data_IF_863059287248
#
_entry.id   IF_863059287248
#
_cell.length_a   1.000
_cell.length_b   1.000
_cell.length_c   1.000
_cell.angle_alpha   90.00
_cell.angle_beta   90.00
_cell.angle_gamma   90.00
#
_symmetry.space_group_name_H-M   'P 1'
#
loop_
_entity.id
_entity.type
_entity.pdbx_description
1 polymer ?
#
# COMPACT_ATOMS: atom_id res chain seq x y z
N UNK A 1 -14.24 19.79 -4.47
CA UNK A 1 -13.35 19.17 -3.00
C UNK A 1 -13.96 18.42 -2.37
N UNK A 2 -13.64 17.17 -1.51
CA UNK A 2 -15.16 16.74 -0.60
C UNK A 2 -14.44 17.84 0.22
N UNK A 3 -15.61 17.72 1.06
CA UNK A 3 -15.28 18.59 2.54
C UNK A 3 -14.87 18.35 3.44
N UNK A 4 -14.05 17.05 3.43
CA UNK A 4 -12.91 16.72 3.83
C UNK A 4 -11.22 16.91 3.76
N UNK A 5 -11.76 17.21 2.39
CA UNK A 5 -10.22 17.64 1.87
C UNK A 5 -10.35 19.02 1.91
N UNK A 6 -11.41 19.83 1.47
CA UNK A 6 -10.85 21.44 2.18
C UNK A 6 -10.48 21.82 3.32
N UNK A 7 -11.28 20.78 4.57
CA UNK A 7 -10.59 21.18 5.65
C UNK A 7 -9.10 20.51 6.16
N UNK A 8 -8.68 19.80 5.04
CA UNK A 8 -7.30 19.50 5.32
C UNK A 8 -6.41 20.77 4.82
N UNK A 9 -6.71 20.84 3.35
CA UNK A 9 -5.74 22.52 3.18
C UNK A 9 -6.20 23.68 3.93
N UNK A 10 -7.60 23.67 4.54
CA UNK A 10 -7.72 24.83 4.79
C UNK A 10 -6.33 24.67 6.52
N UNK A 11 -6.88 23.82 7.39
CA UNK A 11 -6.03 23.66 8.36
C UNK A 11 -4.33 23.58 8.42
N UNK A 12 -3.47 22.77 6.45
CA UNK A 12 -2.78 23.06 6.24
C UNK A 12 -1.87 24.49 6.00
N UNK A 13 -2.93 25.00 5.58
CA UNK A 13 -2.43 26.79 5.10
C UNK A 13 -2.24 27.60 6.64
N UNK A 14 -2.79 26.95 7.67
CA UNK A 14 -2.22 27.43 9.09
C UNK A 14 -0.33 27.08 9.56
N UNK A 15 0.04 26.56 8.54
CA UNK A 15 1.18 26.24 8.94
C UNK A 15 2.11 27.33 8.68
N UNK A 16 3.39 27.13 9.05
CA UNK A 16 4.32 27.98 8.71
C UNK A 16 4.85 27.48 6.47
N UNK A 17 5.29 28.49 6.01
CA UNK A 17 5.73 28.06 4.49
C UNK A 17 6.11 26.92 4.11
N UNK A 18 7.24 26.63 5.02
CA UNK A 18 8.56 25.43 4.91
C UNK A 18 7.43 23.94 5.25
N UNK A 19 6.55 24.02 6.14
CA UNK A 19 5.88 23.41 6.74
C UNK A 19 4.50 22.99 5.41
N UNK A 20 4.01 24.09 4.83
CA UNK A 20 3.16 22.99 3.96
C UNK A 20 3.59 22.61 3.05
N UNK A 21 4.74 23.21 2.15
CA UNK A 21 5.77 22.55 1.43
C UNK A 21 6.39 21.35 1.50
N UNK A 22 6.51 21.37 2.83
CA UNK A 22 6.86 19.46 3.24
C UNK A 22 5.53 18.95 3.05
N UNK A 23 4.45 19.25 3.65
CA UNK A 23 3.13 18.57 3.94
C UNK A 23 2.52 17.99 2.56
N UNK A 24 2.97 19.83 1.44
CA UNK A 24 2.27 19.59 -0.34
C UNK A 24 3.95 17.79 -0.74
N UNK A 25 4.75 18.44 -0.78
CA UNK A 25 5.66 17.51 -0.88
C UNK A 25 5.54 15.86 -0.34
N UNK A 26 4.85 15.68 0.65
CA UNK A 26 4.76 14.38 1.32
C UNK A 26 3.55 13.54 0.90
N UNK A 27 2.52 14.17 0.37
CA UNK A 27 0.63 14.09 0.26
C UNK A 27 1.06 13.81 -1.52
N UNK A 28 1.79 14.45 -2.59
CA UNK A 28 2.41 14.09 -3.80
C UNK A 28 2.74 12.79 -3.96
N UNK A 29 4.06 12.65 -2.93
CA UNK A 29 4.62 11.06 -2.95
C UNK A 29 3.98 10.39 -2.95
N UNK A 30 2.91 10.40 -1.80
CA UNK A 30 2.13 9.34 -1.60
C UNK A 30 0.95 8.89 -2.22
N UNK A 31 0.38 10.28 -3.28
CA UNK A 31 -0.66 9.37 -4.47
C UNK A 31 0.25 9.10 -5.68
N UNK A 32 1.29 9.49 -5.62
CA UNK A 32 2.11 8.94 -6.68
C UNK A 32 2.70 7.05 -6.10
N UNK A 33 2.80 7.24 -5.17
CA UNK A 33 3.06 5.50 -4.30
C UNK A 33 1.74 4.65 -4.92
N UNK A 34 0.60 5.28 -4.25
CA UNK A 34 -0.51 5.00 -4.41
C UNK A 34 -1.35 4.24 -5.91
N UNK A 35 -0.70 5.32 -6.69
CA UNK A 35 -0.76 4.92 -7.66
C UNK A 35 0.30 3.29 -8.43
N UNK A 36 1.03 3.88 -7.92
CA UNK A 36 2.29 2.97 -8.55
C UNK A 36 1.85 1.64 -7.77
N UNK A 37 1.18 1.08 -6.53
CA UNK A 37 0.86 0.10 -6.36
C UNK A 37 0.05 -0.30 -7.01
N UNK A 38 -1.31 0.32 -7.46
CA UNK A 38 -2.81 -0.10 -7.85
C UNK A 38 -2.22 -0.49 -9.14
N UNK A 39 -1.09 -0.54 -9.87
CA UNK A 39 -0.57 -0.25 -11.33
C UNK A 39 0.10 -1.57 -11.30
N UNK A 40 1.14 -2.14 -10.44
CA UNK A 40 2.05 -2.98 -9.76
C UNK A 40 0.73 -4.28 -9.50
N UNK A 41 0.09 -4.09 -9.25
CA UNK A 41 -0.97 -4.69 -8.19
C UNK A 41 -2.19 -5.37 -9.60
N UNK A 42 -2.74 -4.71 -10.21
CA UNK A 42 -3.58 -4.45 -11.56
C UNK A 42 -2.58 -5.32 -12.39
N UNK A 43 -1.17 -5.25 -12.50
CA UNK A 43 -0.57 -5.96 -13.59
C UNK A 43 -0.38 -7.74 -13.07
N UNK A 44 -0.50 -7.58 -11.90
CA UNK A 44 -0.02 -9.36 -10.96
C UNK A 44 -0.55 -10.56 -10.61
N UNK A 45 -2.34 -10.34 -11.67
CA UNK A 45 -3.22 -11.59 -11.17
C UNK A 45 -2.51 -12.81 -12.13
N UNK A 46 -1.78 -12.81 -13.09
CA UNK A 46 -1.38 -14.24 -13.39
C UNK A 46 -0.11 -14.90 -12.71
N UNK A 47 0.73 -13.97 -11.98
CA UNK A 47 1.61 -14.43 -11.14
C UNK A 47 1.58 -14.51 -9.76
N UNK A 48 0.42 -13.82 -9.20
CA UNK A 48 -0.73 -14.56 -7.96
C UNK A 48 -1.49 -15.47 -8.20
N UNK A 49 -2.09 -15.64 -8.94
CA UNK A 49 -2.41 -16.81 -9.43
C UNK A 49 -1.51 -18.39 -9.57
N UNK A 50 -0.62 -18.35 -10.32
CA UNK A 50 0.73 -19.15 -10.35
C UNK A 50 1.39 -19.14 -8.65
N UNK A 51 1.38 -18.53 -8.17
CA UNK A 51 2.47 -18.67 -6.63
C UNK A 51 1.19 -18.92 -5.48
N UNK A 52 -0.28 -18.68 -6.08
CA UNK A 52 -1.31 -19.41 -5.19
C UNK A 52 -1.57 -21.22 -5.45
N UNK A 53 -1.21 -21.51 -6.71
CA UNK A 53 -1.46 -23.26 -7.59
C UNK A 53 -0.42 -23.54 -6.89
N UNK A 54 1.07 -22.67 -6.70
CA UNK A 54 2.71 -23.42 -6.23
C UNK A 54 1.90 -23.83 -4.48
N UNK A 55 1.71 -22.69 -3.94
CA UNK A 55 1.47 -23.21 -2.26
C UNK A 55 0.40 -24.51 -2.15
N UNK A 56 -0.51 -24.20 -2.74
CA UNK A 56 -1.80 -25.41 -2.56
C UNK A 56 -1.07 -26.63 -2.59
N UNK A 57 0.13 -26.66 -4.20
CA UNK A 57 0.39 -28.25 -4.36
C UNK A 57 1.59 -28.20 -3.34
N UNK A 58 2.32 -27.33 -2.73
CA UNK A 58 2.99 -27.81 -1.76
C UNK A 58 2.63 -27.90 -0.44
N UNK A 59 1.77 -27.55 -0.42
CA UNK A 59 0.64 -27.82 0.87
C UNK A 59 0.27 -29.21 0.77
N UNK A 60 -0.19 -29.85 -0.54
CA UNK A 60 -1.19 -31.13 -0.87
C UNK A 60 0.32 -32.08 -0.42
N UNK A 61 1.86 -31.82 -1.10
CA UNK A 61 2.80 -32.34 -1.31
C UNK A 61 3.43 -32.64 0.52
N UNK A 62 2.74 -31.64 1.09
CA UNK A 62 3.56 -31.90 2.99
C UNK A 62 4.68 -31.02 3.14
N UNK A 63 4.73 -30.36 1.86
CA UNK A 63 6.06 -29.36 1.71
C UNK A 63 6.00 -27.91 3.17
N UNK A 64 4.61 -27.86 3.55
CA UNK A 64 4.32 -26.81 4.50
C UNK A 64 4.99 -27.11 5.87
N UNK A 65 5.04 -26.03 6.97
CA UNK A 65 5.26 -26.46 8.06
C UNK A 65 3.93 -25.72 8.65
N UNK A 66 3.08 -26.47 9.90
CA UNK A 66 2.50 -24.97 10.98
C UNK A 66 3.31 -23.93 10.94
N UNK A 67 2.21 -22.74 11.23
CA UNK A 67 3.07 -21.47 11.61
C UNK A 67 3.01 -21.57 13.38
N UNK A 68 4.32 -21.47 13.69
CA UNK A 68 4.06 -21.58 15.54
C UNK A 68 4.54 -19.86 15.65
N UNK A 69 2.89 -19.30 16.28
CA UNK A 69 3.06 -17.79 16.45
C UNK A 69 3.81 -17.36 17.66
N UNK A 70 4.34 -18.40 18.69
CA UNK A 70 4.73 -17.87 19.69
C UNK A 70 6.84 -17.86 19.72
N UNK A 71 6.42 -17.95 18.31
CA UNK A 71 8.17 -18.26 17.69
C UNK A 71 8.39 -16.82 16.58
N UNK A 72 7.16 -16.21 16.24
CA UNK A 72 7.13 -14.84 15.31
C UNK A 72 8.17 -13.42 15.97
#
# INVERSE_FOLDING_TARGET
MTKLLERAFKEASKLPGVEQNAFAKWVIEELKSEYRWEKAFAESEDVLDKLADEAILEHKDGKTKTMDIEKL
#
